data_IF_432276548939
#
_entry.id   IF_432276548939
#
_cell.length_a   1.000
_cell.length_b   1.000
_cell.length_c   1.000
_cell.angle_alpha   90.00
_cell.angle_beta   90.00
_cell.angle_gamma   90.00
#
_symmetry.space_group_name_H-M   'P 1'
#
loop_
_entity.id
_entity.type
_entity.pdbx_description
1 polymer ?
#
# COMPACT_ATOMS: atom_id res chain seq x y z
N UNK A 1 3.60 10.68 5.03
CA UNK A 1 4.24 9.93 4.49
C UNK A 1 3.43 8.33 4.67
N UNK A 2 3.52 7.74 3.24
CA UNK A 2 3.19 6.43 3.11
C UNK A 2 3.60 5.16 3.60
N UNK A 3 2.59 4.29 4.74
CA UNK A 3 2.91 2.79 4.83
C UNK A 3 3.27 2.24 3.35
N UNK A 4 4.44 1.72 3.39
CA UNK A 4 4.73 0.65 2.00
C UNK A 4 4.65 -1.00 2.36
N UNK A 5 4.31 -1.55 2.22
CA UNK A 5 4.60 -3.53 2.12
C UNK A 5 5.60 -3.83 1.24
N UNK A 6 6.67 -4.75 1.56
CA UNK A 6 7.99 -4.72 0.31
C UNK A 6 8.01 -5.77 1.03
N UNK A 7 8.57 -6.90 0.00
CA UNK A 7 9.15 -8.05 0.29
C UNK A 7 10.55 -8.30 -0.40
N UNK A 8 11.35 -8.06 1.34
CA UNK A 8 12.69 -8.05 1.13
C UNK A 8 13.22 -8.45 2.23
N UNK A 9 14.73 -8.41 2.42
CA UNK A 9 15.31 -8.47 3.59
C UNK A 9 15.76 -7.56 4.32
N UNK A 10 15.14 -7.35 5.57
CA UNK A 10 15.33 -6.20 6.44
C UNK A 10 16.84 -5.56 6.63
N UNK A 11 17.56 -6.24 6.97
CA UNK A 11 19.02 -6.08 7.07
C UNK A 11 19.67 -5.35 5.52
N UNK A 12 19.06 -5.41 4.80
CA UNK A 12 19.38 -4.94 3.08
C UNK A 12 18.31 -3.40 2.81
N UNK A 13 17.26 -3.20 4.12
CA UNK A 13 16.78 -2.00 3.93
C UNK A 13 17.55 -0.41 3.93
N UNK A 14 17.44 0.13 3.21
CA UNK A 14 18.42 1.37 3.22
C UNK A 14 17.17 2.63 3.70
N UNK A 15 16.79 2.58 5.06
CA UNK A 15 16.34 3.59 5.77
C UNK A 15 16.84 4.28 6.89
N UNK A 16 16.44 5.22 7.95
CA UNK A 16 17.35 5.62 8.92
C UNK A 16 16.80 4.59 9.77
N UNK A 17 16.25 4.10 10.50
CA UNK A 17 16.09 2.68 11.07
C UNK A 17 15.29 1.42 10.55
N UNK A 18 15.61 0.41 11.00
CA UNK A 18 14.85 -1.00 11.26
C UNK A 18 14.73 -1.31 12.60
N UNK A 19 13.48 -1.99 12.13
CA UNK A 19 12.93 -2.31 13.79
C UNK A 19 13.64 -4.22 13.82
N UNK A 20 13.90 -4.48 15.09
CA UNK A 20 14.44 -5.68 15.63
C UNK A 20 13.17 -6.34 16.44
N UNK A 21 12.88 -7.42 15.82
CA UNK A 21 11.61 -7.98 16.80
C UNK A 21 12.60 -9.21 17.69
N UNK A 22 12.93 -8.47 18.40
CA UNK A 22 13.71 -9.12 19.66
C UNK A 22 13.18 -9.91 20.69
N UNK A 23 13.73 -10.71 21.38
CA UNK A 23 13.76 -10.99 23.12
C UNK A 23 13.84 -10.18 23.73
N UNK A 24 13.26 -10.67 25.14
CA UNK A 24 12.98 -9.93 26.32
C UNK A 24 14.71 -10.10 26.51
N UNK A 25 15.89 -10.36 26.40
CA UNK A 25 17.19 -10.37 26.27
C UNK A 25 18.04 -9.59 25.49
N UNK A 26 17.51 -8.98 24.57
CA UNK A 26 17.73 -8.24 23.51
C UNK A 26 18.95 -9.03 23.25
N UNK A 27 19.61 -10.33 23.39
CA UNK A 27 21.04 -10.98 23.25
C UNK A 27 21.01 -12.10 21.94
N UNK A 28 20.21 -11.38 20.88
CA UNK A 28 19.84 -12.31 19.74
C UNK A 28 19.13 -13.50 20.03
N UNK A 29 18.46 -14.05 18.82
CA UNK A 29 17.92 -15.25 19.17
C UNK A 29 16.82 -15.58 17.86
N UNK A 30 16.11 -15.40 17.30
CA UNK A 30 14.99 -15.62 16.54
C UNK A 30 15.92 -15.62 15.18
N UNK A 31 14.73 -15.75 13.98
CA UNK A 31 15.12 -15.96 12.70
C UNK A 31 15.36 -14.28 12.33
N UNK A 32 15.09 -13.15 12.23
CA UNK A 32 15.00 -11.96 11.94
C UNK A 32 16.27 -11.39 13.30
N UNK A 33 16.24 -11.50 14.20
CA UNK A 33 16.48 -11.17 15.55
C UNK A 33 18.15 -11.36 15.03
N UNK A 34 18.12 -13.19 14.57
CA UNK A 34 19.54 -13.26 14.42
C UNK A 34 20.22 -12.64 13.68
N UNK A 35 19.13 -12.69 12.29
CA UNK A 35 20.20 -11.87 11.17
C UNK A 35 19.90 -10.56 11.41
N UNK A 36 19.69 -9.96 12.04
CA UNK A 36 20.29 -8.72 12.82
C UNK A 36 21.09 -8.38 13.17
N UNK A 37 21.34 -9.27 14.01
CA UNK A 37 22.93 -9.41 15.11
C UNK A 37 24.48 -9.89 13.84
N UNK A 38 24.12 -10.77 13.07
CA UNK A 38 25.19 -11.02 12.27
C UNK A 38 25.51 -9.90 11.38
N UNK A 39 24.43 -9.92 10.64
CA UNK A 39 24.87 -8.23 9.69
C UNK A 39 25.02 -7.11 10.43
N UNK A 40 24.50 -6.23 11.45
CA UNK A 40 25.03 -5.50 12.66
C UNK A 40 26.75 -5.78 12.93
N UNK A 41 27.01 -6.81 13.67
CA UNK A 41 28.49 -7.49 13.87
C UNK A 41 28.37 -7.73 15.26
N UNK A 42 29.35 -7.68 15.87
CA UNK A 42 29.34 -7.76 17.77
C UNK A 42 29.58 -6.51 18.67
N UNK A 43 29.48 -5.82 18.21
CA UNK A 43 29.20 -4.04 18.71
C UNK A 43 27.64 -3.59 18.91
N UNK A 44 26.64 -4.27 17.96
CA UNK A 44 25.28 -3.95 18.22
C UNK A 44 24.92 -4.86 19.70
N UNK A 45 25.50 -6.53 19.95
CA UNK A 45 25.64 -7.05 20.84
C UNK A 45 26.31 -6.67 22.51
N UNK A 46 27.12 -6.10 21.80
CA UNK A 46 27.70 -4.86 23.38
C UNK A 46 26.89 -3.95 23.21
N UNK A 47 26.40 -3.55 22.87
CA UNK A 47 25.62 -1.98 22.94
C UNK A 47 24.14 -2.55 23.39
N UNK A 48 23.69 -3.95 23.06
CA UNK A 48 22.45 -4.63 23.52
C UNK A 48 22.49 -4.86 25.15
N UNK A 49 23.89 -5.57 25.49
CA UNK A 49 24.00 -5.51 26.63
C UNK A 49 23.73 -4.56 27.80
N UNK A 50 24.37 -3.86 27.21
CA UNK A 50 24.42 -2.96 28.49
C UNK A 50 22.99 -2.00 28.67
N UNK A 51 22.08 -2.24 27.65
CA UNK A 51 20.26 -1.84 27.81
C UNK A 51 19.65 -2.39 28.69
N UNK A 52 20.51 -3.88 28.94
CA UNK A 52 19.36 -4.37 30.28
C UNK A 52 18.52 -5.23 29.88
N UNK A 53 17.96 -5.93 28.92
CA UNK A 53 17.30 -6.19 28.60
C UNK A 53 15.77 -4.96 28.00
N UNK A 54 15.04 -5.78 27.51
CA UNK A 54 13.37 -4.67 26.95
C UNK A 54 12.01 -5.78 27.64
N UNK A 55 11.44 -4.89 28.18
CA UNK A 55 10.07 -5.39 28.48
C UNK A 55 8.96 -5.59 26.99
N UNK A 56 8.23 -6.74 27.07
CA UNK A 56 7.43 -6.82 26.47
C UNK A 56 6.28 -5.43 26.13
N UNK A 57 6.05 -5.07 25.07
CA UNK A 57 5.46 -4.35 24.23
C UNK A 57 6.40 -2.92 24.51
N UNK A 58 7.64 -2.84 24.80
CA UNK A 58 8.32 -2.10 24.85
C UNK A 58 9.45 -1.93 23.63
N UNK A 59 10.30 -0.84 23.76
CA UNK A 59 11.47 -0.33 22.56
C UNK A 59 12.09 0.14 22.80
N UNK A 60 13.51 -0.26 22.59
CA UNK A 60 14.89 0.64 22.98
C UNK A 60 15.53 0.78 21.79
N UNK A 61 16.18 1.76 21.32
CA UNK A 61 17.32 2.06 20.22
C UNK A 61 19.06 2.09 20.51
N UNK A 62 19.50 1.56 19.40
CA UNK A 62 20.78 1.53 19.41
C UNK A 62 21.63 2.09 18.27
N UNK A 63 22.76 1.76 17.88
CA UNK A 63 23.08 2.10 16.57
C UNK A 63 23.11 0.84 15.54
N UNK A 64 23.50 1.10 14.19
CA UNK A 64 23.24 0.20 13.70
C UNK A 64 24.44 -0.71 12.83
N UNK A 65 25.60 0.34 13.07
CA UNK A 65 27.03 -0.36 12.32
C UNK A 65 27.41 -0.77 11.51
N UNK A 66 27.24 -2.15 10.87
CA UNK A 66 27.33 -2.72 9.88
C UNK A 66 26.39 -2.76 8.69
N UNK A 67 25.14 -2.44 9.39
CA UNK A 67 23.92 -2.30 8.73
C UNK A 67 23.61 -1.00 7.75
N UNK A 68 23.01 -0.92 6.70
CA UNK A 68 22.60 -0.10 6.32
C UNK A 68 21.89 1.39 6.34
N UNK A 69 21.29 1.11 7.49
CA UNK A 69 20.68 2.27 8.08
C UNK A 69 21.39 2.91 9.68
N UNK A 70 20.78 4.09 10.21
CA UNK A 70 21.53 4.97 11.57
C UNK A 70 21.34 3.98 12.52
N UNK A 71 19.92 3.32 12.95
CA UNK A 71 19.64 3.25 14.26
C UNK A 71 18.93 1.59 13.75
N UNK A 72 19.71 0.53 14.57
CA UNK A 72 18.18 -0.52 15.49
C UNK A 72 17.56 0.03 16.37
N UNK A 73 16.09 -0.20 16.01
CA UNK A 73 14.95 0.14 17.41
C UNK A 73 14.73 -1.51 17.90
N UNK A 74 15.16 -2.19 18.61
CA UNK A 74 14.90 -3.43 19.47
C UNK A 74 13.29 -3.08 20.38
N UNK A 75 12.12 -4.13 19.57
CA UNK A 75 11.12 -4.33 20.16
C UNK A 75 10.80 -5.96 20.73
N UNK A 76 9.87 -5.98 21.93
CA UNK A 76 9.45 -7.25 22.33
C UNK A 76 7.93 -7.64 22.00
N UNK A 77 7.60 -8.84 21.18
CA UNK A 77 6.39 -8.47 20.99
C UNK A 77 6.06 -9.83 22.04
N UNK A 78 4.74 -9.67 22.12
CA UNK A 78 4.27 -10.99 22.65
C UNK A 78 4.02 -12.14 22.10
N UNK A 79 4.34 -13.52 23.15
CA UNK A 79 3.88 -14.60 22.67
C UNK A 79 2.32 -14.97 22.60
N UNK A 80 1.63 -15.58 21.66
CA UNK A 80 0.73 -15.40 21.47
C UNK A 80 0.37 -16.76 22.26
N UNK A 81 -1.01 -16.75 23.30
CA UNK A 81 -1.70 -17.50 24.31
C UNK A 81 -3.38 -17.77 23.87
N UNK A 82 -3.58 -17.07 22.64
CA UNK A 82 -4.71 -17.28 21.98
C UNK A 82 -5.86 -16.04 22.02
N UNK A 83 -5.12 -15.13 21.72
CA UNK A 83 -5.81 -13.71 22.10
C UNK A 83 -6.93 -12.91 23.44
N UNK A 84 -6.08 -13.89 24.63
CA UNK A 84 -6.85 -13.75 26.05
C UNK A 84 -5.84 -12.96 26.72
N UNK A 85 -4.36 -12.54 25.99
CA UNK A 85 -3.79 -12.32 27.66
C UNK A 85 -3.11 -10.78 26.73
N UNK A 86 -4.12 -9.50 26.91
CA UNK A 86 -3.50 -8.28 25.96
C UNK A 86 -2.26 -8.68 24.62
N UNK A 87 -2.79 -9.91 24.45
CA UNK A 87 -1.69 -9.79 22.67
C UNK A 87 -1.37 -8.48 22.17
N UNK A 88 -2.95 -8.44 21.70
CA UNK A 88 -3.09 -7.27 20.88
C UNK A 88 -2.62 -6.00 21.37
N UNK A 89 -3.27 -5.74 22.30
CA UNK A 89 -2.47 -4.56 22.92
C UNK A 89 -0.90 -4.18 23.05
N UNK A 90 -0.48 -5.47 23.55
CA UNK A 90 1.19 -5.35 23.63
C UNK A 90 1.48 -5.50 22.26
N UNK A 91 1.20 -6.08 21.32
CA UNK A 91 1.89 -5.41 19.55
C UNK A 91 1.52 -4.26 19.35
N UNK A 92 0.39 -3.67 19.38
CA UNK A 92 -0.28 -1.98 19.28
C UNK A 92 1.13 -1.33 20.42
N UNK A 93 1.29 -1.87 21.47
CA UNK A 93 2.51 -1.51 21.96
C UNK A 93 3.95 -1.17 21.03
N UNK A 94 4.19 -2.20 20.82
CA UNK A 94 5.53 -2.39 20.36
C UNK A 94 5.76 -1.53 18.99
N UNK A 95 4.44 -1.50 18.00
CA UNK A 95 4.70 -0.46 16.65
C UNK A 95 4.65 0.75 17.07
N UNK A 96 3.59 1.27 18.20
CA UNK A 96 3.60 2.89 18.59
C UNK A 96 4.85 3.55 19.22
N UNK A 97 5.38 2.54 20.18
CA UNK A 97 6.82 2.73 21.12
C UNK A 97 8.15 2.91 19.98
N UNK A 98 8.07 2.30 19.27
CA UNK A 98 9.30 2.24 17.83
C UNK A 98 8.83 3.27 16.99
N UNK A 99 7.83 3.41 16.66
CA UNK A 99 7.57 4.61 15.92
C UNK A 99 7.72 6.27 16.53
N UNK A 100 7.33 6.10 18.00
CA UNK A 100 7.99 7.26 19.13
C UNK A 100 9.64 7.45 19.05
N UNK A 101 9.59 6.17 18.87
CA UNK A 101 11.67 6.13 19.34
C UNK A 101 12.14 7.24 17.75
N UNK A 102 11.53 6.29 16.74
CA UNK A 102 11.51 6.94 15.48
C UNK A 102 11.89 8.01 15.03
N UNK A 103 10.80 8.75 15.85
CA UNK A 103 10.47 10.42 15.65
C UNK A 103 11.53 11.16 16.69
N UNK A 104 11.08 10.26 17.59
CA UNK A 104 12.33 11.68 18.49
C UNK A 104 13.79 11.49 18.07
N UNK A 105 14.27 10.40 17.19
CA UNK A 105 15.98 10.38 16.84
C UNK A 105 15.59 10.84 15.77
N UNK A 106 14.48 11.61 15.14
CA UNK A 106 14.49 11.83 13.92
C UNK A 106 14.59 11.43 12.34
N UNK A 107 14.25 10.36 12.65
CA UNK A 107 14.14 9.44 11.20
C UNK A 107 13.05 10.12 10.35
N UNK A 108 13.74 10.05 9.23
CA UNK A 108 12.54 10.32 8.18
C UNK A 108 11.54 8.93 7.32
N UNK A 109 12.62 7.86 7.92
CA UNK A 109 11.82 6.26 7.52
C UNK A 109 12.69 5.23 8.51
N UNK A 110 11.35 4.51 8.34
CA UNK A 110 12.13 3.21 9.10
C UNK A 110 11.26 1.87 9.09
N UNK A 111 11.70 0.62 8.87
CA UNK A 111 11.22 -0.34 8.41
C UNK A 111 10.89 -1.39 9.36
N UNK A 112 9.61 -1.91 9.32
CA UNK A 112 9.37 -2.87 10.28
C UNK A 112 9.24 -4.72 10.14
N UNK A 113 9.44 -5.20 10.68
CA UNK A 113 9.29 -6.67 10.50
C UNK A 113 7.62 -7.13 10.89
N UNK A 114 7.17 -8.30 10.52
CA UNK A 114 5.91 -8.41 11.12
C UNK A 114 6.45 -9.12 12.57
N UNK A 115 6.07 -8.15 13.21
CA UNK A 115 6.30 -8.51 14.64
C UNK A 115 5.70 -9.44 15.46
N UNK A 116 5.66 -10.71 16.30
CA UNK A 116 5.65 -11.90 16.87
C UNK A 116 5.01 -13.18 15.78
N UNK A 117 5.18 -13.24 14.54
CA UNK A 117 4.06 -13.69 13.32
C UNK A 117 5.49 -14.94 13.33
N UNK A 118 6.27 -15.19 13.57
CA UNK A 118 7.25 -16.10 13.22
C UNK A 118 7.34 -16.94 14.64
N UNK A 119 7.89 -17.03 15.82
CA UNK A 119 8.52 -18.31 16.57
C UNK A 119 7.30 -18.00 17.63
N UNK A 120 6.93 -16.78 17.98
CA UNK A 120 6.18 -16.18 18.85
C UNK A 120 4.30 -16.50 18.68
N UNK A 121 4.49 -17.08 17.33
CA UNK A 121 2.83 -18.07 16.64
C UNK A 121 1.94 -16.83 16.34
N UNK A 122 1.98 -15.36 16.65
CA UNK A 122 0.86 -14.53 16.46
C UNK A 122 0.34 -14.63 15.25
N UNK A 123 -1.40 -15.00 15.29
CA UNK A 123 -1.76 -14.91 13.75
C UNK A 123 -0.94 -13.87 12.76
N UNK A 124 -0.67 -14.70 11.69
CA UNK A 124 -0.02 -13.59 10.75
C UNK A 124 -0.99 -12.52 10.09
N UNK A 125 -2.14 -12.52 10.26
CA UNK A 125 -3.36 -11.79 9.32
C UNK A 125 -3.80 -10.89 10.74
N UNK A 126 -3.99 -11.19 11.61
CA UNK A 126 -4.14 -10.19 12.59
C UNK A 126 -2.82 -9.68 13.03
N UNK A 127 -1.81 -10.07 12.88
CA UNK A 127 -0.49 -9.25 13.26
C UNK A 127 -0.33 -8.15 12.28
N UNK A 128 -0.42 -8.64 11.42
CA UNK A 128 -0.79 -7.37 10.05
C UNK A 128 -1.95 -6.34 10.12
N UNK A 129 -2.66 -6.53 10.64
CA UNK A 129 -4.03 -5.80 10.69
C UNK A 129 -3.52 -4.75 11.94
N UNK A 130 -3.02 -5.08 13.64
CA UNK A 130 -2.58 -4.38 14.20
C UNK A 130 -1.33 -4.06 13.89
N UNK A 131 -0.65 -4.31 12.77
CA UNK A 131 0.21 -3.12 12.48
C UNK A 131 0.08 -2.02 11.49
N UNK A 132 -0.88 -2.63 10.62
CA UNK A 132 -1.17 -1.52 9.65
C UNK A 132 -2.12 -0.16 10.41
N UNK A 133 -2.65 -0.71 11.20
CA UNK A 133 -3.98 0.06 12.24
C UNK A 133 -2.88 1.53 13.10
N UNK A 134 -1.66 0.87 13.82
CA UNK A 134 -1.39 1.89 14.95
C UNK A 134 0.37 2.47 13.74
N UNK A 135 0.55 1.81 12.82
CA UNK A 135 1.19 2.67 11.92
C UNK A 135 -0.20 3.91 11.40
N UNK A 136 -0.68 4.08 10.52
CA UNK A 136 -1.73 4.33 10.13
C UNK A 136 -2.54 5.56 10.94
N UNK A 137 -2.73 5.46 12.50
CA UNK A 137 -2.98 6.27 13.29
C UNK A 137 -1.79 7.37 13.63
N UNK A 138 -0.55 6.99 13.69
CA UNK A 138 0.44 7.77 14.12
C UNK A 138 1.11 8.65 12.89
N UNK A 139 0.89 7.89 11.59
CA UNK A 139 1.06 8.56 10.04
C UNK A 139 -0.31 9.84 9.87
N UNK A 140 -1.32 9.56 10.92
CA UNK A 140 -2.16 10.66 10.71
C UNK A 140 -1.36 12.02 11.46
N UNK A 141 -0.80 11.85 12.40
CA UNK A 141 -0.48 13.17 12.87
C UNK A 141 1.17 13.38 12.13
N UNK A 142 1.77 12.71 11.75
CA UNK A 142 2.94 12.50 11.64
C UNK A 142 3.44 12.47 9.90
N UNK A 143 4.58 12.96 9.72
CA UNK A 143 5.35 12.87 8.36
C UNK A 143 6.66 11.37 8.58
N UNK A 144 6.22 10.64 8.14
CA UNK A 144 7.26 9.51 8.12
C UNK A 144 7.25 8.18 7.15
N UNK A 145 7.91 7.60 6.13
CA UNK A 145 7.84 6.74 5.42
C UNK A 145 8.44 5.16 6.22
N UNK A 146 7.29 4.61 6.12
CA UNK A 146 7.10 3.56 7.21
C UNK A 146 7.03 1.74 6.17
N UNK A 147 7.97 1.30 6.82
CA UNK A 147 8.13 -0.18 5.63
C UNK A 147 7.45 -1.15 6.59
N UNK A 148 6.79 -1.91 6.16
CA UNK A 148 6.44 -3.42 6.87
C UNK A 148 7.36 -4.15 5.09
N UNK A 149 8.65 -4.99 6.43
CA UNK A 149 9.12 -5.92 5.30
C UNK A 149 8.15 -7.45 5.30
N UNK A 150 8.24 -7.97 4.52
CA UNK A 150 8.02 -9.31 4.76
C UNK A 150 8.64 -10.31 3.79
N UNK A 151 9.30 -10.95 4.47
CA UNK A 151 10.66 -12.17 3.61
C UNK A 151 10.19 -13.12 2.67
N UNK A 152 8.81 -13.85 3.32
CA UNK A 152 8.71 -14.71 2.15
C UNK A 152 7.38 -14.74 1.98
N UNK A 153 6.54 -15.14 0.48
CA UNK A 153 5.13 -15.07 0.47
C UNK A 153 3.86 -15.69 1.64
N UNK A 154 4.37 -16.40 1.94
CA UNK A 154 3.94 -17.49 2.95
C UNK A 154 3.80 -16.79 4.28
N UNK A 155 4.90 -15.55 4.48
CA UNK A 155 4.26 -14.61 6.25
C UNK A 155 3.53 -13.52 5.49
N UNK A 156 2.60 -13.74 4.46
CA UNK A 156 1.43 -12.74 3.98
C UNK A 156 0.72 -13.83 2.83
N UNK A 157 -0.63 -13.86 3.69
CA UNK A 157 -1.64 -14.69 3.51
C UNK A 157 -2.57 -13.38 3.59
N UNK A 158 -3.49 -13.10 2.61
CA UNK A 158 -4.57 -13.33 2.34
C UNK A 158 -5.35 -13.70 3.03
N UNK A 159 -6.86 -13.39 3.79
CA UNK A 159 -7.55 -14.12 4.21
C UNK A 159 -8.03 -15.05 3.10
N UNK A 160 -8.03 -16.48 3.35
CA UNK A 160 -8.35 -17.16 1.94
C UNK A 160 -10.06 -17.18 1.07
N UNK A 161 -10.80 -16.81 2.06
CA UNK A 161 -12.02 -16.34 2.07
C UNK A 161 -11.96 -15.08 0.89
N UNK A 162 -11.22 -13.82 1.04
CA UNK A 162 -11.21 -13.44 0.18
C UNK A 162 -10.28 -13.15 -1.56
N UNK A 163 -9.56 -13.93 -1.10
CA UNK A 163 -8.73 -15.17 -2.38
C UNK A 163 -9.13 -15.39 -3.14
N UNK A 164 -10.48 -16.51 -2.49
CA UNK A 164 -11.42 -17.16 -3.70
C UNK A 164 -12.62 -16.25 -4.16
N UNK A 165 -12.99 -15.24 -3.22
CA UNK A 165 -14.29 -14.19 -3.69
C UNK A 165 -13.24 -13.34 -4.96
N UNK A 166 -12.39 -13.14 -5.27
CA UNK A 166 -11.49 -12.65 -6.21
C UNK A 166 -11.03 -13.50 -7.23
N UNK A 167 -10.23 -14.84 -7.09
CA UNK A 167 -10.47 -15.46 -7.94
C UNK A 167 -12.25 -16.35 -8.89
N UNK A 168 -12.66 -16.39 -8.31
CA UNK A 168 -14.23 -16.32 -8.61
C UNK A 168 -14.66 -15.31 -9.85
N UNK A 169 -14.45 -13.61 -9.15
CA UNK A 169 -14.54 -12.47 -9.89
C UNK A 169 -13.76 -12.45 -11.32
N UNK A 170 -12.92 -13.22 -11.11
CA UNK A 170 -12.28 -13.08 -12.44
C UNK A 170 -12.10 -13.76 -13.06
N UNK A 171 -12.75 -15.17 -12.86
CA UNK A 171 -13.29 -16.11 -13.66
C UNK A 171 -14.15 -15.74 -14.71
N UNK A 172 -15.07 -15.27 -13.74
CA UNK A 172 -17.38 -14.84 -13.79
C UNK A 172 -16.94 -13.80 -15.34
N UNK A 173 -16.14 -12.80 -14.71
CA UNK A 173 -16.02 -11.58 -15.73
C UNK A 173 -14.81 -12.10 -17.37
N UNK A 174 -14.29 -13.14 -16.79
CA UNK A 174 -13.01 -13.92 -18.30
C UNK A 174 -14.60 -14.15 -18.91
N UNK A 175 -15.19 -15.12 -18.45
CA UNK A 175 -16.14 -16.09 -19.16
C UNK A 175 -17.55 -14.85 -19.83
N UNK A 176 -17.65 -13.87 -19.25
CA UNK A 176 -18.57 -12.93 -19.66
C UNK A 176 -18.22 -12.33 -20.63
N UNK A 177 -16.88 -11.45 -20.64
CA UNK A 177 -16.26 -10.88 -22.15
C UNK A 177 -16.35 -11.78 -23.36
N UNK A 178 -15.64 -13.16 -22.87
CA UNK A 178 -15.71 -13.39 -24.02
C UNK A 178 -16.67 -13.86 -24.75
N UNK A 179 -17.73 -14.18 -23.79
CA UNK A 179 -19.55 -14.72 -24.22
C UNK A 179 -20.03 -13.45 -25.02
N UNK A 180 -19.61 -12.55 -24.80
CA UNK A 180 -20.75 -11.02 -25.37
C UNK A 180 -19.36 -11.06 -26.56
N UNK A 181 -18.51 -11.13 -26.53
CA UNK A 181 -17.18 -10.84 -27.95
C UNK A 181 -17.82 -11.25 -29.19
N UNK A 182 -17.91 -12.75 -28.35
CA UNK A 182 -18.54 -13.68 -29.67
C UNK A 182 -19.88 -13.55 -30.15
N UNK A 183 -20.89 -13.22 -29.10
CA UNK A 183 -22.31 -12.66 -29.73
C UNK A 183 -21.80 -11.51 -30.44
N UNK A 184 -21.17 -10.52 -30.29
CA UNK A 184 -21.37 -8.99 -31.04
C UNK A 184 -20.54 -9.35 -32.40
N UNK A 185 -19.48 -10.45 -32.50
CA UNK A 185 -18.97 -10.57 -33.84
C UNK A 185 -19.96 -11.62 -34.42
N UNK A 186 -20.77 -12.36 -34.13
CA UNK A 186 -21.91 -12.96 -35.04
C UNK A 186 -23.16 -12.49 -35.78
N UNK A 187 -23.35 -11.21 -34.22
CA UNK A 187 -24.47 -10.39 -35.15
C UNK A 187 -24.15 -9.27 -35.58
N UNK A 188 -22.74 -8.28 -36.05
CA UNK A 188 -21.62 -7.51 -36.77
C UNK A 188 -21.89 -8.25 -38.00
N UNK A 189 -21.94 -9.34 -38.29
CA UNK A 189 -21.40 -9.85 -39.74
C UNK A 189 -23.31 -10.16 -40.52
N UNK A 190 -24.13 -9.62 -39.86
CA UNK A 190 -25.98 -9.80 -40.25
C UNK A 190 -26.19 -8.37 -40.26
N UNK A 191 -26.09 -7.55 -39.90
CA UNK A 191 -26.35 -6.18 -39.62
C UNK A 191 -25.45 -5.25 -41.12
N UNK A 192 -24.95 -5.17 -41.52
CA UNK A 192 -23.63 -4.33 -42.38
C UNK A 192 -25.31 -3.82 -43.29
N UNK A 193 -25.92 -3.15 -43.06
CA UNK A 193 -26.52 -1.97 -44.27
C UNK A 193 -25.61 -0.62 -43.76
N UNK A 194 -25.28 -0.22 -45.46
CA UNK A 194 -24.11 1.25 -44.98
C UNK A 194 -25.62 2.64 -44.98
N UNK A 195 -25.58 2.70 -43.19
CA UNK A 195 -26.02 3.97 -43.08
C UNK A 195 -24.90 5.22 -43.86
N UNK A 196 -25.62 5.79 -44.73
CA UNK A 196 -25.25 7.07 -45.32
C UNK A 196 -25.53 8.13 -44.19
N UNK A 197 -24.92 8.63 -43.68
CA UNK A 197 -24.87 9.60 -42.44
C UNK A 197 -24.11 11.12 -43.72
N UNK A 198 -25.10 12.17 -43.41
CA UNK A 198 -24.63 13.01 -43.93
C UNK A 198 -23.39 14.12 -43.21
N UNK A 199 -22.15 13.91 -44.08
CA UNK A 199 -21.55 14.61 -43.60
C UNK A 199 -21.00 16.35 -43.35
N UNK A 200 -22.43 17.10 -42.54
CA UNK A 200 -21.76 18.07 -42.68
C UNK A 200 -20.55 18.44 -42.01
N UNK A 201 -19.20 18.55 -43.04
CA UNK A 201 -18.11 19.28 -42.52
C UNK A 201 -18.16 20.54 -42.51
N UNK A 202 -18.61 20.64 -41.38
CA UNK A 202 -18.05 21.92 -40.49
C UNK A 202 -16.51 21.97 -40.42
N UNK A 203 -15.38 22.41 -40.86
CA UNK A 203 -14.02 22.13 -41.40
C UNK A 203 -13.62 23.06 -39.88
N UNK A 204 -13.70 22.22 -38.69
CA UNK A 204 -12.87 22.15 -37.30
C UNK A 204 -11.69 22.46 -37.49
N UNK A 205 -11.25 24.07 -37.08
CA UNK A 205 -9.99 24.23 -37.42
C UNK A 205 -9.67 23.63 -36.28
N UNK A 206 -8.37 22.99 -36.26
CA UNK A 206 -7.44 22.41 -35.46
C UNK A 206 -7.08 22.62 -34.13
N UNK A 207 -6.89 23.96 -34.02
CA UNK A 207 -6.66 24.86 -33.36
C UNK A 207 -7.75 25.31 -32.31
N UNK A 208 -8.78 25.22 -32.85
CA UNK A 208 -9.88 25.42 -32.19
C UNK A 208 -9.87 24.47 -31.37
N UNK A 209 -10.17 22.78 -31.65
CA UNK A 209 -10.30 21.74 -31.39
C UNK A 209 -8.97 21.84 -30.03
N UNK A 210 -7.79 22.40 -30.38
CA UNK A 210 -6.66 21.90 -29.18
C UNK A 210 -7.35 22.71 -28.33
N UNK A 211 -7.30 23.96 -28.73
CA UNK A 211 -8.00 25.01 -27.49
C UNK A 211 -9.10 24.27 -26.53
N UNK A 212 -9.78 23.50 -26.87
CA UNK A 212 -10.87 23.36 -25.81
C UNK A 212 -10.53 21.72 -25.19
N UNK A 213 -9.17 21.81 -24.56
CA UNK A 213 -9.22 20.45 -23.99
C UNK A 213 -10.01 20.48 -22.88
N UNK A 214 -10.35 19.49 -22.32
CA UNK A 214 -11.55 18.73 -20.80
C UNK A 214 -10.10 19.01 -19.72
N UNK A 215 -10.82 19.42 -18.59
CA UNK A 215 -10.54 18.87 -17.36
C UNK A 215 -9.29 18.22 -17.51
N UNK A 216 -7.96 18.67 -16.57
CA UNK A 216 -7.17 17.89 -16.46
C UNK A 216 -6.83 17.15 -15.79
N UNK A 217 -6.27 15.59 -14.87
CA UNK A 217 -6.23 14.53 -14.10
C UNK A 217 -5.88 15.50 -12.96
N UNK A 218 -5.29 16.71 -12.53
CA UNK A 218 -4.81 17.20 -11.55
C UNK A 218 -6.19 18.57 -10.84
N UNK A 219 -6.77 19.05 -12.40
CA UNK A 219 -7.99 19.54 -12.02
C UNK A 219 -8.92 18.83 -11.09
N UNK A 220 -9.40 17.25 -11.89
CA UNK A 220 -10.29 16.70 -11.42
C UNK A 220 -9.98 16.54 -9.78
N UNK A 221 -8.82 16.14 -9.93
CA UNK A 221 -8.34 15.14 -8.12
C UNK A 221 -9.07 16.66 -7.53
N UNK A 222 -8.37 17.89 -7.67
CA UNK A 222 -8.50 18.35 -6.48
C UNK A 222 -10.57 19.18 -6.29
N UNK A 223 -11.00 18.76 -7.63
CA UNK A 223 -12.37 19.25 -7.54
C UNK A 223 -13.43 18.15 -6.85
N UNK A 224 -12.88 16.96 -6.77
CA UNK A 224 -13.09 15.35 -5.99
C UNK A 224 -12.81 16.06 -4.94
N UNK A 225 -11.30 15.75 -4.38
CA UNK A 225 -11.05 16.44 -2.92
C UNK A 225 -12.06 17.15 -2.12
N UNK A 226 -12.24 18.61 -2.63
CA UNK A 226 -13.38 19.66 -2.23
C UNK A 226 -14.35 18.93 -2.23
N UNK A 227 -15.23 18.40 -3.65
CA UNK A 227 -16.86 17.43 -3.46
C UNK A 227 -16.43 16.96 -2.44
N UNK A 228 -15.74 16.10 -1.63
CA UNK A 228 -15.48 15.26 -0.44
C UNK A 228 -15.66 15.72 0.85
N UNK A 229 -15.36 16.94 0.56
CA UNK A 229 -14.70 17.73 2.37
C UNK A 229 -13.50 17.17 2.79
N UNK A 230 -12.29 16.39 1.87
CA UNK A 230 -11.39 16.30 2.56
C UNK A 230 -10.37 17.35 2.70
N UNK A 231 -9.25 17.42 3.50
CA UNK A 231 -8.19 18.11 2.50
C UNK A 231 -7.31 17.07 2.26
N UNK A 232 -6.56 18.30 1.57
CA UNK A 232 -4.81 17.43 0.89
C UNK A 232 -4.15 16.53 1.46
N UNK A 233 -3.96 16.95 2.87
CA UNK A 233 -3.15 15.90 3.83
C UNK A 233 -4.31 14.47 4.31
N UNK A 234 -5.26 15.08 4.52
CA UNK A 234 -6.24 13.41 4.13
C UNK A 234 -5.91 12.64 3.06
N UNK A 235 -6.26 13.37 2.01
CA UNK A 235 -6.41 12.73 0.20
C UNK A 235 -5.55 11.60 0.38
N UNK A 236 -4.14 12.78 0.11
CA UNK A 236 -2.52 12.03 0.19
C UNK A 236 -2.29 10.42 0.54
N UNK A 237 -2.51 11.32 2.37
CA UNK A 237 -2.27 9.95 3.39
C UNK A 237 -3.59 8.79 3.10
N UNK A 238 -4.74 8.79 3.30
CA UNK A 238 -5.72 7.79 2.47
C UNK A 238 -5.23 7.36 1.59
N UNK A 239 -4.65 8.01 0.11
CA UNK A 239 -4.07 7.21 -1.05
C UNK A 239 -2.92 6.64 -0.73
N UNK A 240 -2.37 6.58 0.23
CA UNK A 240 -0.94 6.07 0.95
C UNK A 240 0.40 6.92 -0.04
N UNK A 241 0.04 8.24 -0.68
CA UNK A 241 0.69 8.90 -1.37
C UNK A 241 1.54 9.88 -0.60
N UNK A 242 3.15 9.75 -1.31
CA UNK A 242 3.92 10.89 -0.53
C UNK A 242 3.01 12.52 -0.97
N UNK A 243 3.78 13.29 0.09
CA UNK A 243 3.31 14.58 -0.40
C UNK A 243 4.18 15.25 -1.04
N UNK A 244 5.30 14.96 -1.44
CA UNK A 244 5.80 15.61 -2.41
C UNK A 244 5.24 15.57 -3.86
N UNK A 245 5.20 14.17 -4.17
CA UNK A 245 4.35 13.28 -5.15
C UNK A 245 3.13 14.53 -4.94
N UNK A 246 2.37 14.65 -4.21
CA UNK A 246 0.58 15.57 -4.32
C UNK A 246 1.02 16.63 -5.01
N UNK A 247 2.59 17.27 -4.23
CA UNK A 247 2.90 19.17 -4.09
C UNK A 247 2.49 19.17 -5.73
N UNK A 248 3.87 18.24 -6.12
CA UNK A 248 3.87 17.71 -7.68
C UNK A 248 2.47 18.09 -8.47
N UNK A 249 1.80 17.07 -8.20
CA UNK A 249 0.23 17.01 -9.06
C UNK A 249 -0.25 18.61 -9.06
N UNK A 250 -0.37 18.70 -7.58
CA UNK A 250 -1.15 20.21 -7.43
C UNK A 250 -0.60 21.18 -7.73
N UNK A 251 0.52 21.42 -8.12
CA UNK A 251 1.26 22.73 -8.82
C UNK A 251 1.35 22.56 -10.57
N UNK A 252 1.33 21.14 -11.02
CA UNK A 252 1.49 21.03 -11.92
C UNK A 252 -0.10 20.55 -13.04
N UNK A 253 -0.90 21.56 -13.76
CA UNK A 253 -2.22 20.93 -14.42
C UNK A 253 -1.90 19.66 -15.30
N UNK A 254 -0.70 20.24 -16.18
CA UNK A 254 -0.47 19.07 -17.16
C UNK A 254 0.25 17.72 -16.33
N UNK A 255 0.21 17.54 -14.86
CA UNK A 255 1.15 16.22 -14.49
C UNK A 255 0.20 14.93 -15.04
N UNK A 256 1.19 14.41 -15.48
CA UNK A 256 0.64 12.48 -15.92
C UNK A 256 1.30 12.09 -14.70
N UNK A 257 0.30 11.44 -14.12
CA UNK A 257 0.84 10.08 -13.07
C UNK A 257 1.08 8.78 -13.12
N UNK A 258 1.44 8.11 -12.68
CA UNK A 258 1.36 6.73 -12.92
C UNK A 258 -0.21 6.32 -12.59
N UNK A 259 -0.34 5.33 -13.41
CA UNK A 259 -1.61 4.32 -13.41
C UNK A 259 -2.01 4.22 -11.96
N UNK A 260 -1.19 3.50 -11.07
CA UNK A 260 -1.09 3.36 -9.17
C UNK A 260 -1.41 4.29 -8.86
N UNK A 261 -0.88 5.45 -8.87
CA UNK A 261 -1.12 6.44 -8.46
C UNK A 261 -2.37 7.42 -8.52
N UNK A 262 -2.80 7.41 -9.52
CA UNK A 262 -4.29 7.72 -10.13
C UNK A 262 -5.38 6.78 -9.54
N UNK A 263 -4.98 5.67 -9.61
CA UNK A 263 -6.10 4.44 -8.76
C UNK A 263 -6.02 4.80 -7.41
N UNK A 264 -5.08 5.20 -6.61
CA UNK A 264 -4.81 5.26 -5.26
C UNK A 264 -5.57 6.42 -4.86
N UNK A 265 -5.54 7.23 -5.48
CA UNK A 265 -6.47 8.57 -5.29
C UNK A 265 -8.34 8.22 -5.46
N UNK A 266 -8.13 7.48 -6.69
CA UNK A 266 -9.70 7.00 -7.00
C UNK A 266 -10.41 6.16 -5.81
N UNK A 267 -9.56 5.60 -4.98
CA UNK A 267 -9.42 4.15 -3.89
C UNK A 267 -10.00 5.66 -2.84
N UNK A 268 -8.61 5.96 -2.26
CA UNK A 268 -8.73 7.18 -0.99
C UNK A 268 -10.24 8.28 -1.43
N UNK A 269 -10.56 8.10 -2.25
CA UNK A 269 -11.70 9.41 -2.84
C UNK A 269 -13.27 8.57 -2.71
N UNK A 270 -13.10 7.41 -2.56
CA UNK A 270 -13.93 6.24 -2.67
C UNK A 270 -15.02 7.08 -4.19
N UNK A 271 -14.40 6.75 -5.19
CA UNK A 271 -15.13 7.24 -6.45
C UNK A 271 -15.55 5.53 -6.98
N UNK A 272 -16.71 6.18 -7.50
CA UNK A 272 -17.81 5.37 -7.88
C UNK A 272 -16.37 4.64 -9.36
N UNK A 273 -17.23 3.44 -10.03
CA UNK A 273 -16.61 2.78 -11.40
C UNK A 273 -16.27 3.40 -12.46
N UNK A 274 -17.26 4.28 -12.37
CA UNK A 274 -17.62 5.00 -13.45
C UNK A 274 -16.71 6.44 -13.56
N UNK A 275 -16.49 7.00 -11.98
CA UNK A 275 -15.76 8.18 -11.90
C UNK A 275 -14.19 7.78 -11.59
N UNK A 276 -13.88 6.53 -11.05
CA UNK A 276 -12.81 5.72 -11.56
C UNK A 276 -12.30 5.96 -13.36
N UNK A 277 -13.12 5.49 -13.99
CA UNK A 277 -12.52 5.34 -15.48
C UNK A 277 -12.81 6.75 -15.53
N UNK A 278 -13.19 7.48 -15.50
CA UNK A 278 -13.27 9.01 -16.14
C UNK A 278 -11.95 9.36 -15.64
N UNK A 279 -11.76 9.66 -14.10
CA UNK A 279 -10.35 10.04 -13.85
C UNK A 279 -9.06 9.42 -14.06
N UNK A 280 -9.14 7.89 -14.68
CA UNK A 280 -8.22 7.33 -15.41
C UNK A 280 -7.93 8.01 -16.86
N UNK A 281 -9.08 8.04 -17.35
CA UNK A 281 -9.29 8.99 -18.67
C UNK A 281 -8.50 9.63 -18.82
N UNK A 282 -8.66 11.29 -17.79
CA UNK A 282 -8.17 12.47 -17.75
C UNK A 282 -6.62 11.98 -17.90
N UNK A 283 -5.48 10.52 -16.97
CA UNK A 283 -4.61 10.69 -16.90
C UNK A 283 -3.55 9.70 -17.71
N UNK A 284 -4.91 8.90 -18.60
CA UNK A 284 -4.13 8.56 -20.10
C UNK A 284 -4.29 7.53 -20.03
N UNK A 285 -5.36 6.28 -19.15
CA UNK A 285 -5.25 5.07 -18.87
C UNK A 285 -6.72 4.54 -18.76
N UNK A 286 -6.88 3.19 -18.81
CA UNK A 286 -7.69 2.61 -18.70
C UNK A 286 -7.61 1.26 -17.70
N UNK A 287 -8.69 0.82 -17.06
CA UNK A 287 -8.91 0.02 -17.03
C UNK A 287 -9.47 -1.48 -17.64
N UNK A 288 -8.68 -2.53 -17.73
CA UNK A 288 -8.90 -3.42 -19.18
C UNK A 288 -8.85 -5.27 -18.10
N UNK A 289 -9.76 -5.44 -18.59
CA UNK A 289 -10.05 -6.89 -18.10
C UNK A 289 -9.07 -7.92 -18.21
N UNK A 290 -8.47 -7.77 -19.81
CA UNK A 290 -7.11 -8.68 -19.66
C UNK A 290 -5.96 -8.32 -19.21
N UNK A 291 -6.35 -7.72 -18.06
CA UNK A 291 -4.89 -7.42 -16.52
C UNK A 291 -5.43 -7.70 -15.30
N UNK A 292 -4.92 -8.55 -14.96
CA UNK A 292 -5.21 -9.21 -13.55
C UNK A 292 -5.05 -7.85 -12.37
N UNK A 293 -4.39 -7.43 -12.59
CA UNK A 293 -4.58 -5.88 -11.89
C UNK A 293 -5.12 -4.73 -11.73
N UNK A 294 -6.26 -4.67 -12.74
CA UNK A 294 -7.30 -4.10 -13.53
C UNK A 294 -8.59 -4.57 -12.98
N UNK A 295 -8.97 -5.91 -12.73
CA UNK A 295 -9.42 -6.31 -12.81
C UNK A 295 -9.77 -6.73 -11.33
N UNK A 296 -8.75 -6.91 -10.22
CA UNK A 296 -8.65 -6.68 -8.88
C UNK A 296 -9.10 -5.10 -8.40
N UNK A 297 -8.59 -4.30 -8.89
CA UNK A 297 -9.22 -2.87 -8.65
C UNK A 297 -10.77 -2.62 -8.96
N UNK A 298 -11.22 -2.88 -10.33
CA UNK A 298 -12.67 -3.33 -10.56
C UNK A 298 -13.13 -3.87 -9.50
N UNK A 299 -12.96 -5.37 -9.30
CA UNK A 299 -13.60 -6.00 -7.98
C UNK A 299 -13.98 -5.28 -6.85
N UNK A 300 -12.88 -4.52 -6.09
CA UNK A 300 -12.64 -3.50 -4.91
C UNK A 300 -13.48 -2.37 -4.70
N UNK A 301 -13.91 -1.84 -6.12
CA UNK A 301 -14.64 -0.80 -6.71
C UNK A 301 -15.69 -1.36 -6.51
N UNK A 302 -16.22 -2.14 -6.87
CA UNK A 302 -17.72 -3.14 -7.19
C UNK A 302 -18.36 -2.81 -5.68
N UNK A 303 -17.77 -3.94 -4.92
CA UNK A 303 -17.70 -4.26 -3.56
C UNK A 303 -17.85 -2.98 -2.63
N UNK A 304 -17.66 -1.60 -3.49
CA UNK A 304 -17.46 -0.61 -2.18
C UNK A 304 -16.45 -0.57 -0.98
N UNK A 305 -15.40 -1.54 -1.35
CA UNK A 305 -14.24 -1.50 -0.40
C UNK A 305 -13.16 -0.56 -0.98
N UNK A 306 -12.63 0.18 -0.18
CA UNK A 306 -12.05 1.14 -0.33
C UNK A 306 -10.21 1.72 0.86
N UNK A 307 -10.52 0.44 1.07
CA UNK A 307 -9.23 0.70 2.55
C UNK A 307 -8.38 0.08 0.95
N UNK A 308 -6.66 0.98 1.12
CA UNK A 308 -6.13 0.64 0.01
C UNK A 308 -5.40 0.11 0.87
N UNK A 309 -5.24 -0.54 2.15
CA UNK A 309 -4.25 -1.55 2.36
C UNK A 309 -4.83 -3.11 1.89
N UNK A 310 -5.62 -3.18 2.19
CA UNK A 310 -6.67 -4.51 2.07
C UNK A 310 -6.25 -4.91 0.37
N UNK A 311 -6.87 -3.46 -0.49
CA UNK A 311 -6.59 -3.97 -1.56
C UNK A 311 -5.05 -4.09 -2.26
N UNK A 312 -3.86 -3.57 -1.47
CA UNK A 312 -2.64 -3.69 -1.31
C UNK A 312 -2.23 -5.05 -0.71
N UNK A 313 -3.07 -5.51 -0.22
CA UNK A 313 -2.80 -7.35 0.28
C UNK A 313 -3.35 -8.09 -0.72
N UNK A 314 -4.42 -7.61 -1.33
CA UNK A 314 -4.72 -8.48 -2.92
C UNK A 314 -4.05 -8.50 -4.00
N UNK A 315 -3.49 -7.37 -4.24
CA UNK A 315 -2.90 -7.01 -5.36
C UNK A 315 -1.22 -7.90 -4.92
N UNK A 316 -0.59 -7.72 -3.76
CA UNK A 316 0.02 -8.67 -3.47
C UNK A 316 0.04 -9.86 -3.56
N UNK A 317 -0.53 -10.68 -3.32
CA UNK A 317 -1.03 -11.97 -3.16
C UNK A 317 -1.18 -12.48 -4.65
N UNK A 318 -1.98 -11.66 -5.74
CA UNK A 318 -1.40 -11.94 -7.08
C UNK A 318 -0.54 -11.44 -7.47
N UNK A 319 0.58 -11.00 -6.83
CA UNK A 319 2.02 -10.79 -7.73
C UNK A 319 1.79 -9.24 -8.80
N UNK A 320 0.66 -8.56 -8.59
CA UNK A 320 0.53 -7.05 -8.77
C UNK A 320 1.30 -6.47 -8.10
N UNK A 321 1.33 -4.92 -8.98
CA UNK A 321 2.42 -3.78 -8.37
C UNK A 321 1.15 -3.22 -7.40
N UNK A 322 1.98 -2.76 -5.96
CA UNK A 322 1.00 -1.82 -4.89
C UNK A 322 0.53 -0.81 -5.51
N UNK A 323 -0.55 -0.25 -5.00
CA UNK A 323 -0.62 1.24 -4.70
C UNK A 323 -0.15 1.93 -3.77
N UNK A 324 0.19 3.30 -4.17
CA UNK A 324 0.77 3.99 -3.61
C UNK A 324 1.90 4.00 -3.88
N UNK A 325 2.67 3.20 -4.49
CA UNK A 325 4.18 3.55 -4.03
C UNK A 325 5.02 4.18 -5.41
#
# INVERSE_FOLDING_TARGET
>A
MPLQIVRNDITKMKCDAIVNAANNSLLGGGVVDGAIHRAAGNELLNECRKLGGCRTGEAKITGAYKLPCKYVIHTVGPVWQGGNYHEEELLSSCYHNSLKLAKAYECESVAFPLISSGVYGYPKEQALQVAINEICKFLADNDMLVYIVVFDKDGFRVSKKLVRDIAEYIDEHYVETHYSENRSRGLSRLLRQPETYPMQTAALNLADVVNQLDESFSQMLLRKIDEKGLTDSQCYKKANVDRKLFSKIRNNVNYKPKKTTAIAFAVALELSLDETKEMLQKAGYALSHSNKFDVIIEYFIQKGEYDIFTVNEALFEFDQVLLGQ
#
